data_IF_047840686808
#
_entry.id   IF_047840686808
#
_cell.length_a   1.000
_cell.length_b   1.000
_cell.length_c   1.000
_cell.angle_alpha   90.00
_cell.angle_beta   90.00
_cell.angle_gamma   90.00
#
_symmetry.space_group_name_H-M   'P 1'
#
loop_
_entity.id
_entity.type
_entity.pdbx_description
1 polymer ?
#
# COMPACT_ATOMS: atom_id res chain seq x y z
N UNK A 1 -44.80 -73.35 -11.87
CA UNK A 1 -44.43 -72.68 -13.05
C UNK A 1 -44.76 -71.46 -13.24
N UNK A 2 -43.81 -69.95 -13.21
CA UNK A 2 -43.59 -68.89 -12.85
C UNK A 2 -43.30 -67.75 -14.00
N UNK A 3 -43.92 -67.40 -15.03
CA UNK A 3 -43.73 -67.19 -16.14
C UNK A 3 -43.31 -65.16 -15.81
N UNK A 4 -41.47 -65.33 -16.11
CA UNK A 4 -41.47 -64.22 -16.69
C UNK A 4 -42.04 -62.34 -16.30
N UNK A 5 -41.38 -61.86 -15.97
CA UNK A 5 -41.46 -60.16 -15.76
C UNK A 5 -39.71 -59.95 -15.24
N UNK A 6 -39.18 -59.66 -16.73
CA UNK A 6 -38.09 -58.80 -16.84
C UNK A 6 -37.92 -57.77 -17.40
N UNK A 7 -38.67 -58.00 -19.10
CA UNK A 7 -38.73 -56.80 -20.34
C UNK A 7 -38.83 -55.25 -20.01
N UNK A 8 -40.19 -55.90 -19.15
CA UNK A 8 -40.44 -54.15 -19.04
C UNK A 8 -39.62 -52.81 -18.33
N UNK A 9 -38.71 -53.34 -17.50
CA UNK A 9 -37.83 -52.60 -17.01
C UNK A 9 -36.70 -52.63 -17.82
N UNK A 10 -36.09 -53.06 -18.90
CA UNK A 10 -35.08 -52.39 -19.53
C UNK A 10 -35.21 -51.95 -20.42
N UNK A 11 -36.77 -51.65 -20.83
CA UNK A 11 -37.24 -50.12 -21.66
C UNK A 11 -37.18 -49.06 -21.60
N UNK A 12 -37.72 -48.86 -20.48
CA UNK A 12 -37.77 -47.88 -19.69
C UNK A 12 -36.38 -47.13 -19.06
N UNK A 13 -35.51 -47.85 -18.91
CA UNK A 13 -33.84 -47.51 -18.10
C UNK A 13 -33.01 -47.05 -19.82
N UNK A 14 -33.50 -47.96 -20.50
CA UNK A 14 -33.04 -47.37 -21.77
C UNK A 14 -33.58 -45.98 -22.35
N UNK A 15 -34.62 -45.83 -22.28
CA UNK A 15 -35.53 -44.37 -22.57
C UNK A 15 -35.05 -43.58 -21.78
N UNK A 16 -34.67 -43.45 -20.41
CA UNK A 16 -33.84 -42.67 -19.68
C UNK A 16 -32.39 -42.35 -19.67
N UNK A 17 -31.49 -43.32 -20.27
CA UNK A 17 -30.12 -42.95 -20.95
C UNK A 17 -30.50 -42.30 -22.22
N UNK A 18 -31.46 -41.88 -22.69
CA UNK A 18 -31.10 -40.99 -24.44
C UNK A 18 -31.37 -39.08 -23.71
N UNK A 19 -31.81 -38.99 -22.61
CA UNK A 19 -31.82 -37.29 -22.09
C UNK A 19 -30.93 -36.80 -21.63
N UNK A 20 -29.57 -37.72 -21.89
CA UNK A 20 -28.13 -36.80 -21.79
C UNK A 20 -27.62 -36.21 -22.83
N UNK A 21 -28.27 -36.29 -23.85
CA UNK A 21 -27.90 -35.96 -25.17
C UNK A 21 -27.82 -33.96 -25.42
N UNK A 22 -28.93 -33.44 -24.79
CA UNK A 22 -28.80 -31.98 -25.34
C UNK A 22 -28.79 -30.92 -24.22
N UNK A 23 -27.39 -30.89 -23.61
CA UNK A 23 -26.95 -30.15 -22.61
C UNK A 23 -26.44 -28.46 -23.95
N UNK A 24 -26.98 -27.67 -24.08
CA UNK A 24 -26.80 -26.44 -25.00
C UNK A 24 -25.89 -25.47 -23.23
N UNK A 25 -24.75 -24.59 -23.88
CA UNK A 25 -23.80 -23.99 -23.17
C UNK A 25 -22.17 -23.72 -22.88
N UNK A 26 -22.11 -23.38 -22.18
CA UNK A 26 -20.47 -23.42 -22.66
C UNK A 26 -19.79 -23.24 -21.53
N UNK A 27 -18.66 -24.22 -21.83
CA UNK A 27 -17.15 -24.46 -20.92
C UNK A 27 -16.00 -23.94 -21.28
N UNK A 28 -15.12 -24.13 -19.76
CA UNK A 28 -13.98 -23.59 -20.23
C UNK A 28 -12.93 -23.54 -19.37
N UNK A 29 -12.13 -22.70 -19.54
CA UNK A 29 -10.93 -21.93 -18.15
C UNK A 29 -11.18 -20.90 -18.23
N UNK A 30 -10.25 -20.11 -17.06
CA UNK A 30 -9.78 -18.87 -16.75
C UNK A 30 -8.19 -19.21 -16.87
N UNK A 31 -7.53 -18.09 -17.38
CA UNK A 31 -5.80 -18.03 -17.47
C UNK A 31 -5.79 -17.17 -17.24
N UNK A 32 -4.22 -16.68 -17.47
CA UNK A 32 -3.71 -15.13 -17.25
C UNK A 32 -3.25 -14.86 -18.79
N UNK A 33 -3.06 -16.02 -19.39
CA UNK A 33 -2.24 -15.86 -20.98
C UNK A 33 -2.71 -17.37 -21.32
N UNK A 34 -2.79 -17.33 -22.87
CA UNK A 34 -2.71 -18.67 -23.57
C UNK A 34 -1.60 -19.61 -23.02
N UNK A 35 -2.37 -20.69 -22.56
CA UNK A 35 -1.66 -21.49 -21.99
C UNK A 35 -0.51 -21.31 -20.73
N UNK A 36 -1.16 -20.34 -19.90
CA UNK A 36 -0.75 -20.12 -18.52
C UNK A 36 -1.51 -20.87 -17.33
N UNK A 37 -0.84 -20.69 -16.16
CA UNK A 37 -1.66 -20.99 -15.04
C UNK A 37 -3.05 -20.99 -15.16
N UNK A 38 -4.26 -21.63 -14.46
CA UNK A 38 -5.56 -21.63 -14.15
C UNK A 38 -5.44 -20.86 -12.83
N UNK A 39 -6.62 -19.74 -13.06
CA UNK A 39 -7.06 -19.27 -12.14
C UNK A 39 -8.78 -19.75 -11.71
N UNK A 40 -8.40 -20.06 -10.40
CA UNK A 40 -9.84 -20.35 -9.44
C UNK A 40 -10.82 -19.42 -8.95
N UNK A 41 -11.92 -19.57 -9.01
CA UNK A 41 -12.80 -19.04 -7.77
C UNK A 41 -12.93 -17.54 -9.21
N UNK A 42 -12.86 -17.61 -9.93
CA UNK A 42 -13.22 -16.45 -10.70
C UNK A 42 -15.01 -16.44 -11.20
N UNK A 43 -15.42 -15.60 -10.78
CA UNK A 43 -16.95 -15.22 -11.12
C UNK A 43 -17.34 -15.09 -12.47
N UNK A 44 -17.85 -15.83 -12.96
CA UNK A 44 -18.77 -15.58 -14.43
C UNK A 44 -19.77 -15.08 -14.51
N UNK A 45 -20.38 -14.15 -15.28
CA UNK A 45 -21.94 -13.80 -15.15
C UNK A 45 -21.96 -13.87 -16.78
N UNK A 46 -23.03 -14.54 -17.66
CA UNK A 46 -23.28 -14.70 -19.09
C UNK A 46 -24.48 -14.14 -18.99
N UNK A 47 -25.10 -12.56 -18.91
CA UNK A 47 -25.69 -11.74 -19.57
C UNK A 47 -26.59 -11.78 -20.96
N UNK A 48 -27.39 -11.95 -21.33
CA UNK A 48 -28.51 -12.21 -22.63
C UNK A 48 -27.75 -10.77 -23.33
N UNK A 49 -27.29 -11.08 -24.66
CA UNK A 49 -27.35 -9.64 -25.29
C UNK A 49 -28.81 -8.41 -25.15
N UNK A 50 -30.09 -8.94 -25.26
CA UNK A 50 -31.07 -7.99 -24.53
C UNK A 50 -31.07 -7.73 -22.93
N UNK A 51 -29.94 -7.89 -22.59
CA UNK A 51 -30.31 -8.14 -21.13
C UNK A 51 -31.17 -8.39 -20.07
N UNK A 52 -32.41 -9.04 -20.74
CA UNK A 52 -33.36 -10.01 -19.74
C UNK A 52 -32.96 -11.03 -18.92
N UNK A 53 -31.59 -11.63 -18.98
CA UNK A 53 -31.39 -12.78 -18.20
C UNK A 53 -29.79 -12.73 -17.96
N UNK A 54 -29.06 -13.46 -16.84
CA UNK A 54 -28.32 -13.16 -16.31
C UNK A 54 -27.81 -14.66 -16.06
N UNK A 55 -26.96 -15.34 -16.21
CA UNK A 55 -26.80 -16.65 -15.56
C UNK A 55 -25.00 -16.87 -14.98
N UNK A 56 -24.73 -17.34 -13.77
CA UNK A 56 -23.27 -16.94 -12.88
C UNK A 56 -22.80 -18.73 -12.95
N UNK A 57 -21.47 -18.50 -13.13
CA UNK A 57 -20.80 -19.61 -12.56
C UNK A 57 -19.45 -19.07 -12.23
N UNK A 58 -18.66 -20.22 -11.36
CA UNK A 58 -17.77 -20.34 -11.26
C UNK A 58 -16.73 -20.96 -11.20
N UNK A 59 -15.14 -20.74 -11.60
CA UNK A 59 -14.43 -21.71 -11.88
C UNK A 59 -13.75 -22.44 -10.74
N UNK A 60 -13.65 -23.64 -11.25
CA UNK A 60 -13.03 -24.51 -10.26
C UNK A 60 -11.49 -24.16 -9.53
N UNK A 61 -11.29 -24.93 -8.73
CA UNK A 61 -9.42 -25.02 -8.43
C UNK A 61 -8.96 -25.44 -9.29
N UNK A 62 -8.69 -26.20 -10.11
CA UNK A 62 -8.39 -26.22 -11.58
C UNK A 62 -8.42 -25.16 -12.82
N UNK A 63 -9.35 -23.70 -12.56
CA UNK A 63 -9.81 -23.22 -13.22
C UNK A 63 -10.69 -23.09 -14.21
N UNK A 64 -11.09 -24.41 -13.96
CA UNK A 64 -12.59 -24.88 -15.42
C UNK A 64 -14.06 -24.55 -14.70
N UNK A 65 -14.86 -24.26 -16.02
CA UNK A 65 -15.92 -24.12 -15.43
C UNK A 65 -16.91 -24.70 -16.84
N UNK A 66 -18.30 -24.85 -16.25
CA UNK A 66 -19.03 -25.41 -17.27
C UNK A 66 -20.62 -24.82 -16.45
N UNK A 67 -20.94 -24.79 -18.08
CA UNK A 67 -22.76 -23.90 -17.80
C UNK A 67 -23.87 -24.22 -18.85
N UNK A 68 -24.80 -24.60 -18.48
CA UNK A 68 -26.26 -24.88 -19.04
C UNK A 68 -26.69 -23.69 -19.52
N UNK A 69 -26.43 -23.11 -20.59
CA UNK A 69 -27.37 -21.82 -21.59
C UNK A 69 -28.13 -22.38 -21.94
N UNK A 70 -29.21 -21.27 -22.62
CA UNK A 70 -30.24 -21.63 -23.82
C UNK A 70 -29.65 -21.11 -25.04
N UNK A 71 -29.62 -21.86 -26.60
CA UNK A 71 -29.17 -20.87 -27.18
C UNK A 71 -29.54 -19.27 -27.42
N UNK A 72 -28.70 -18.88 -28.05
CA UNK A 72 -28.77 -17.31 -27.80
C UNK A 72 -27.44 -16.74 -27.95
N UNK A 73 -27.46 -15.41 -27.70
CA UNK A 73 -26.19 -14.43 -27.43
C UNK A 73 -25.89 -13.51 -25.95
N UNK A 74 -24.32 -13.70 -25.84
CA UNK A 74 -23.98 -13.50 -24.69
C UNK A 74 -23.34 -12.69 -24.28
N UNK A 75 -23.11 -11.69 -23.73
CA UNK A 75 -22.06 -10.67 -23.16
C UNK A 75 -21.31 -11.65 -21.79
N UNK A 76 -19.81 -11.94 -21.68
CA UNK A 76 -19.15 -12.70 -20.87
C UNK A 76 -18.55 -11.42 -19.60
N UNK A 77 -18.95 -11.50 -18.70
CA UNK A 77 -18.68 -10.37 -17.48
C UNK A 77 -17.51 -11.87 -16.91
N UNK A 78 -16.32 -11.40 -16.66
CA UNK A 78 -15.66 -12.29 -15.21
C UNK A 78 -14.79 -10.99 -14.52
N UNK A 79 -15.20 -11.78 -12.64
CA UNK A 79 -14.61 -10.79 -11.67
C UNK A 79 -13.49 -11.70 -10.78
N UNK A 80 -12.47 -11.21 -10.68
CA UNK A 80 -11.62 -12.15 -9.31
C UNK A 80 -11.07 -11.01 -8.78
N UNK A 81 -11.10 -11.66 -7.49
CA UNK A 81 -10.28 -10.43 -6.83
C UNK A 81 -9.01 -9.78 -6.56
N UNK A 82 -8.27 -10.72 -7.46
CA UNK A 82 -6.40 -10.61 -7.76
C UNK A 82 -6.78 -10.49 -9.28
N UNK A 83 -7.49 -10.05 -10.15
CA UNK A 83 -7.21 -10.11 -11.28
C UNK A 83 -8.05 -8.80 -11.54
N UNK A 84 -8.03 -7.81 -12.78
CA UNK A 84 -8.49 -7.19 -13.43
C UNK A 84 -9.92 -7.99 -14.00
N UNK A 85 -10.93 -7.29 -14.47
CA UNK A 85 -12.62 -7.06 -14.14
C UNK A 85 -12.20 -7.68 -16.01
N UNK A 86 -13.15 -8.73 -16.33
CA UNK A 86 -13.25 -8.99 -17.81
C UNK A 86 -14.55 -8.40 -18.41
N UNK A 87 -14.59 -7.99 -19.60
CA UNK A 87 -15.53 -7.82 -20.55
C UNK A 87 -15.87 -8.51 -21.90
N UNK A 88 -16.15 -9.81 -22.24
CA UNK A 88 -16.12 -9.48 -23.94
C UNK A 88 -16.74 -8.40 -24.74
N UNK A 89 -17.48 -8.07 -24.44
CA UNK A 89 -17.87 -6.87 -25.49
C UNK A 89 -16.75 -5.50 -26.38
N UNK A 90 -17.01 -5.65 -27.69
CA UNK A 90 -18.40 -5.79 -28.38
C UNK A 90 -18.28 -7.34 -28.32
N UNK A 91 -17.79 -8.47 -28.41
CA UNK A 91 -17.94 -9.57 -29.03
C UNK A 91 -18.78 -10.57 -27.89
N UNK A 92 -19.42 -11.70 -28.31
CA UNK A 92 -20.41 -12.17 -27.93
C UNK A 92 -20.21 -13.70 -28.00
N UNK A 93 -20.66 -14.66 -26.90
CA UNK A 93 -20.43 -15.64 -26.42
C UNK A 93 -21.66 -16.69 -27.53
N UNK A 94 -22.16 -17.02 -28.91
CA UNK A 94 -22.83 -17.37 -29.42
C UNK A 94 -23.21 -18.87 -28.44
N UNK A 95 -24.20 -19.39 -28.29
CA UNK A 95 -24.82 -20.70 -27.78
C UNK A 95 -25.65 -21.37 -28.93
N UNK A 96 -25.26 -22.36 -29.35
CA UNK A 96 -26.04 -23.19 -29.94
C UNK A 96 -26.99 -24.41 -29.31
N UNK A 97 -27.42 -24.59 -30.46
CA UNK A 97 -28.68 -25.82 -30.15
C UNK A 97 -28.10 -26.99 -29.28
N UNK A 98 -27.78 -27.72 -28.58
CA UNK A 98 -27.30 -29.44 -28.49
C UNK A 98 -25.81 -29.23 -28.35
N UNK A 99 -25.06 -27.87 -27.88
CA UNK A 99 -23.72 -27.54 -28.06
C UNK A 99 -23.13 -27.38 -27.03
N UNK A 100 -21.94 -27.49 -26.39
CA UNK A 100 -21.67 -27.53 -25.31
C UNK A 100 -20.28 -26.70 -26.06
N UNK A 101 -20.47 -25.69 -25.95
CA UNK A 101 -19.20 -24.65 -26.87
C UNK A 101 -18.20 -24.37 -25.75
N UNK A 102 -16.60 -23.90 -26.06
CA UNK A 102 -15.51 -23.74 -25.22
C UNK A 102 -15.48 -22.26 -25.52
N UNK A 103 -15.30 -21.65 -23.88
CA UNK A 103 -15.17 -19.93 -23.98
C UNK A 103 -14.24 -20.42 -22.99
N UNK A 104 -12.73 -19.61 -23.23
CA UNK A 104 -11.72 -19.36 -22.05
C UNK A 104 -11.59 -17.50 -22.00
N UNK A 105 -11.90 -17.59 -20.74
CA UNK A 105 -10.95 -16.46 -20.21
C UNK A 105 -9.88 -15.99 -19.71
N UNK A 106 -8.99 -14.72 -19.79
CA UNK A 106 -8.21 -14.47 -20.18
C UNK A 106 -8.07 -13.06 -18.89
N UNK A 107 -7.61 -13.27 -17.38
CA UNK A 107 -7.76 -11.80 -16.60
C UNK A 107 -6.39 -11.86 -16.43
N UNK A 108 -6.06 -10.58 -16.78
CA UNK A 108 -4.80 -9.68 -16.54
C UNK A 108 -4.49 -9.87 -15.11
N UNK A 109 -3.55 -9.43 -14.36
CA UNK A 109 -3.60 -9.54 -13.22
C UNK A 109 -3.29 -8.33 -12.72
N UNK A 110 -3.86 -7.43 -11.89
CA UNK A 110 -4.03 -6.18 -11.49
C UNK A 110 -2.82 -5.86 -11.62
N UNK A 111 -3.35 -4.50 -12.32
CA UNK A 111 -1.83 -3.33 -12.30
C UNK A 111 -1.68 -2.38 -11.28
N UNK A 112 -0.80 -3.01 -10.52
CA UNK A 112 -0.68 -1.79 -9.24
C UNK A 112 -0.08 -0.37 -9.58
N UNK A 113 -0.30 0.39 -9.40
CA UNK A 113 0.02 1.53 -9.37
C UNK A 113 0.80 2.30 -8.46
N UNK A 114 2.00 2.27 -8.22
CA UNK A 114 3.19 2.88 -6.83
C UNK A 114 3.54 4.09 -7.29
N UNK A 115 2.39 4.96 -6.17
CA UNK A 115 2.90 6.46 -6.17
C UNK A 115 3.65 6.80 -5.07
N UNK A 116 5.08 7.40 -5.30
CA UNK A 116 5.28 7.56 -4.34
C UNK A 116 5.70 9.25 -3.99
N UNK A 117 5.45 10.06 -2.38
CA UNK A 117 4.98 11.36 -2.55
C UNK A 117 5.81 11.56 -1.20
N UNK A 118 6.24 12.61 -1.63
CA UNK A 118 7.53 13.46 -0.59
C UNK A 118 7.11 14.69 -0.77
N UNK A 119 7.26 15.32 0.53
CA UNK A 119 7.65 16.54 0.88
C UNK A 119 8.99 17.14 -0.56
N UNK A 120 8.73 18.73 -0.56
CA UNK A 120 9.86 19.51 -1.19
C UNK A 120 10.90 19.26 -0.15
N UNK A 121 12.04 19.25 -0.42
CA UNK A 121 13.66 19.34 0.75
C UNK A 121 13.45 21.27 1.00
N UNK A 122 14.51 20.85 2.23
CA UNK A 122 14.99 22.25 2.66
C UNK A 122 14.54 23.60 1.72
N UNK A 123 14.67 24.65 2.39
CA UNK A 123 14.10 26.06 1.83
C UNK A 123 15.49 27.01 1.97
N UNK A 124 15.77 27.76 1.44
CA UNK A 124 16.66 28.56 1.91
C UNK A 124 16.14 29.36 2.46
N UNK A 125 15.88 30.14 2.66
CA UNK A 125 14.74 31.08 3.82
C UNK A 125 13.56 29.55 4.54
N UNK A 126 13.53 29.45 5.31
CA UNK A 126 12.59 28.52 5.96
C UNK A 126 11.25 29.03 6.23
N UNK A 127 11.63 30.61 6.31
CA UNK A 127 10.36 31.35 6.48
C UNK A 127 9.50 31.79 5.28
N UNK A 128 10.44 31.43 3.99
CA UNK A 128 9.32 32.05 2.76
C UNK A 128 8.36 31.29 2.63
N UNK A 129 7.97 31.43 1.85
CA UNK A 129 6.66 31.27 0.97
C UNK A 129 6.13 31.64 -0.25
N UNK A 130 7.15 32.00 -0.93
CA UNK A 130 7.53 32.67 -1.63
C UNK A 130 7.52 31.48 -3.51
N UNK A 131 6.75 31.35 -4.24
CA UNK A 131 6.80 30.31 -5.22
C UNK A 131 7.91 29.95 -5.38
N UNK A 132 9.33 31.46 -5.59
CA UNK A 132 10.37 31.04 -6.60
C UNK A 132 11.56 31.05 -4.88
N UNK A 133 11.29 30.92 -3.57
CA UNK A 133 11.88 29.72 -3.41
C UNK A 133 12.82 28.78 -3.52
N UNK A 134 13.93 28.41 -3.75
CA UNK A 134 14.90 27.29 -4.02
C UNK A 134 14.99 26.74 -2.61
N UNK A 135 15.94 25.72 -2.85
CA UNK A 135 16.40 24.98 -1.62
C UNK A 135 17.44 25.72 -1.62
N UNK A 136 17.89 24.93 -0.06
CA UNK A 136 19.20 25.00 1.16
C UNK A 136 20.03 24.01 0.14
N UNK A 137 21.71 23.94 0.40
CA UNK A 137 22.22 23.17 0.63
C UNK A 137 21.70 21.80 0.96
N UNK A 138 21.38 22.00 1.83
CA UNK A 138 20.64 20.74 2.64
C UNK A 138 19.71 20.19 2.20
N UNK A 139 18.90 20.94 1.17
CA UNK A 139 17.60 20.29 0.46
C UNK A 139 18.15 19.89 -0.78
N UNK A 140 18.80 20.88 -1.24
CA UNK A 140 19.59 20.01 -2.68
C UNK A 140 20.55 18.46 -2.52
N UNK A 141 21.38 18.37 -1.47
CA UNK A 141 21.94 17.19 -1.10
C UNK A 141 20.38 16.01 -0.42
N UNK A 142 19.42 17.07 -0.08
CA UNK A 142 18.29 15.96 -0.53
C UNK A 142 17.50 14.95 -1.18
N UNK A 143 17.27 16.35 -2.35
CA UNK A 143 16.88 16.52 -3.52
C UNK A 143 17.72 14.96 -4.60
N UNK A 144 19.40 14.79 -3.87
CA UNK A 144 20.30 14.08 -4.69
C UNK A 144 19.89 12.95 -3.96
N UNK A 145 19.67 12.81 -2.81
CA UNK A 145 19.57 11.11 -2.08
C UNK A 145 18.35 10.77 -2.34
N UNK A 146 17.26 11.82 -2.88
CA UNK A 146 16.13 11.27 -3.43
C UNK A 146 16.33 10.32 -4.56
N UNK A 147 16.89 11.39 -5.64
CA UNK A 147 17.32 10.34 -6.89
C UNK A 147 18.09 9.25 -6.49
N UNK A 148 19.17 9.06 -5.63
CA UNK A 148 19.66 8.00 -5.50
C UNK A 148 19.08 6.95 -5.01
N UNK A 149 18.33 6.95 -4.24
CA UNK A 149 16.79 5.94 -3.26
C UNK A 149 16.03 5.44 -4.13
N UNK A 150 15.78 6.31 -4.76
CA UNK A 150 14.39 5.96 -6.39
C UNK A 150 14.68 5.59 -7.89
N UNK A 151 16.64 5.43 -8.04
CA UNK A 151 17.29 5.17 -9.45
C UNK A 151 16.70 3.93 -9.82
N UNK A 152 16.18 2.90 -8.56
CA UNK A 152 15.79 1.77 -9.38
C UNK A 152 14.23 1.26 -8.75
N UNK A 153 13.60 2.38 -8.66
CA UNK A 153 12.51 2.37 -8.21
C UNK A 153 11.50 2.17 -9.48
N UNK A 154 12.02 2.48 -10.79
CA UNK A 154 11.16 2.15 -12.11
C UNK A 154 10.12 3.57 -11.72
N UNK A 155 10.59 4.46 -11.97
CA UNK A 155 10.07 5.96 -11.67
C UNK A 155 9.79 5.56 -12.83
N UNK A 156 8.42 5.94 -13.91
CA UNK A 156 7.66 6.61 -15.31
C UNK A 156 7.43 7.60 -15.70
N UNK A 157 6.80 8.12 -14.52
CA UNK A 157 5.90 9.77 -14.51
C UNK A 157 6.38 10.48 -13.50
N UNK A 158 6.62 11.84 -13.57
CA UNK A 158 6.83 12.68 -12.21
C UNK A 158 6.09 14.10 -11.84
N UNK A 159 5.49 14.42 -10.96
CA UNK A 159 4.19 15.51 -10.70
C UNK A 159 5.18 15.86 -9.26
N UNK A 160 4.30 17.26 -9.74
CA UNK A 160 4.94 18.71 -9.07
C UNK A 160 4.58 19.65 -8.58
N UNK A 161 4.09 20.56 -7.48
CA UNK A 161 3.37 21.57 -7.65
C UNK A 161 3.82 22.64 -8.42
N UNK A 162 3.61 24.07 -8.74
CA UNK A 162 4.24 24.74 -8.95
C UNK A 162 5.70 25.94 -8.83
N UNK A 163 5.70 25.09 -7.21
CA UNK A 163 6.58 25.66 -6.60
C UNK A 163 8.37 25.50 -6.76
N UNK A 164 9.03 26.28 -6.82
CA UNK A 164 10.74 25.87 -7.14
C UNK A 164 10.94 24.91 -6.23
N UNK A 165 10.79 25.33 -5.08
CA UNK A 165 11.32 23.81 -3.87
C UNK A 165 10.38 22.55 -4.46
N UNK A 166 9.04 22.28 -4.81
CA UNK A 166 9.06 21.05 -5.42
C UNK A 166 9.38 20.74 -6.74
N UNK A 167 10.29 21.43 -7.52
CA UNK A 167 10.36 21.23 -9.16
C UNK A 167 11.77 21.06 -8.73
N UNK A 168 12.65 21.83 -7.98
CA UNK A 168 14.22 21.60 -7.34
C UNK A 168 14.35 20.11 -6.70
N UNK A 169 13.25 19.69 -6.04
CA UNK A 169 12.96 18.64 -4.99
C UNK A 169 13.78 17.16 -6.23
N UNK A 170 12.74 17.39 -7.36
CA UNK A 170 12.06 16.21 -8.20
C UNK A 170 13.44 16.18 -9.14
N UNK A 171 14.02 17.43 -9.64
CA UNK A 171 14.73 17.42 -10.68
C UNK A 171 15.69 17.02 -10.96
N UNK A 172 16.67 16.51 -10.09
CA UNK A 172 17.45 15.23 -10.31
C UNK A 172 17.05 14.28 -10.75
N UNK A 173 15.97 13.50 -9.89
CA UNK A 173 15.79 12.42 -10.70
C UNK A 173 14.94 12.26 -11.79
N UNK A 174 14.39 13.45 -12.26
CA UNK A 174 13.47 13.28 -13.91
C UNK A 174 14.20 13.82 -14.76
N UNK A 175 15.59 14.59 -14.40
CA UNK A 175 16.72 14.35 -15.40
C UNK A 175 17.85 13.10 -15.39
N UNK A 176 17.81 12.50 -14.67
CA UNK A 176 18.35 11.39 -14.46
C UNK A 176 17.45 10.05 -15.38
N UNK A 177 16.24 10.40 -15.19
CA UNK A 177 15.33 9.41 -16.10
C UNK A 177 15.26 10.12 -17.92
N UNK A 178 15.16 11.36 -17.70
CA UNK A 178 14.75 12.01 -18.72
C UNK A 178 12.87 12.17 -19.07
N UNK A 179 12.63 12.40 -17.91
CA UNK A 179 11.20 12.55 -17.71
C UNK A 179 10.59 13.92 -17.54
N UNK A 180 9.99 14.57 -17.97
CA UNK A 180 9.12 15.61 -18.05
C UNK A 180 8.89 15.84 -16.79
N UNK A 181 8.72 17.14 -15.75
CA UNK A 181 7.83 17.23 -14.65
C UNK A 181 6.53 17.66 -14.85
N UNK A 182 5.52 17.17 -14.24
CA UNK A 182 4.43 17.60 -14.55
C UNK A 182 3.62 18.43 -13.70
N UNK A 183 3.37 19.36 -13.95
CA UNK A 183 2.36 20.41 -12.57
C UNK A 183 1.25 20.09 -12.30
N UNK A 184 0.56 19.65 -11.06
CA UNK A 184 -0.66 19.53 -10.37
C UNK A 184 -0.83 20.83 -9.70
N UNK A 185 -2.30 21.23 -9.32
CA UNK A 185 -2.42 22.19 -8.54
C UNK A 185 -3.85 21.26 -7.45
N UNK A 186 -4.17 20.12 -8.14
CA UNK A 186 -5.24 19.60 -6.81
C UNK A 186 -5.35 18.12 -7.04
N UNK A 187 -5.33 17.66 -5.45
CA UNK A 187 -5.06 16.22 -5.29
C UNK A 187 -6.04 15.31 -5.59
N UNK A 188 -7.07 15.57 -6.05
CA UNK A 188 -8.19 14.79 -6.48
C UNK A 188 -8.37 14.52 -8.18
N UNK A 189 -7.90 15.50 -8.59
CA UNK A 189 -7.53 15.38 -10.01
C UNK A 189 -5.96 14.77 -10.48
N UNK A 190 -5.16 15.08 -9.42
CA UNK A 190 -3.36 14.74 -9.57
C UNK A 190 -3.99 12.76 -9.54
N UNK A 191 -4.80 12.68 -8.04
CA UNK A 191 -5.07 11.21 -8.34
C UNK A 191 -5.82 10.49 -9.38
N UNK A 192 -7.08 11.11 -10.35
CA UNK A 192 -7.55 10.66 -11.50
C UNK A 192 -6.74 10.70 -12.52
N UNK A 193 -5.95 11.66 -12.75
CA UNK A 193 -4.60 11.60 -13.94
C UNK A 193 -4.15 10.29 -13.94
N UNK A 194 -3.15 10.34 -12.70
CA UNK A 194 -2.02 9.37 -11.96
C UNK A 194 -2.97 7.93 -12.58
N UNK A 195 -4.10 8.00 -11.79
CA UNK A 195 -4.82 6.34 -11.85
C UNK A 195 -5.54 6.22 -13.37
N UNK A 196 -5.08 6.82 -14.05
CA UNK A 196 -5.78 6.91 -15.82
C UNK A 196 -4.97 7.15 -16.68
N UNK A 197 -3.48 7.31 -16.19
CA UNK A 197 -2.91 7.64 -17.05
C UNK A 197 -1.57 6.79 -17.10
N UNK A 198 -1.21 6.83 -15.94
CA UNK A 198 -0.09 5.90 -15.35
C UNK A 198 -0.21 4.47 -14.15
N UNK A 199 -1.96 3.42 -15.22
CA UNK A 199 -2.21 2.58 -14.27
C UNK A 199 -0.68 1.49 -14.77
N UNK A 200 -0.34 0.90 -13.19
CA UNK A 200 0.71 -0.17 -13.25
C UNK A 200 2.12 0.25 -13.22
N UNK A 201 1.96 1.71 -13.41
CA UNK A 201 3.36 2.25 -13.10
C UNK A 201 3.38 3.04 -11.69
N UNK A 202 4.99 3.31 -11.66
CA UNK A 202 5.95 3.71 -10.64
C UNK A 202 5.86 5.50 -10.79
N UNK A 203 4.86 6.28 -10.08
CA UNK A 203 5.50 7.48 -10.02
C UNK A 203 5.23 8.22 -8.89
N UNK A 204 6.44 9.59 -9.16
CA UNK A 204 6.71 10.43 -8.15
C UNK A 204 5.52 11.75 -8.21
N UNK A 205 5.53 11.92 -6.82
CA UNK A 205 4.61 12.98 -6.69
C UNK A 205 5.62 14.08 -5.26
N UNK A 206 6.06 15.45 -5.51
CA UNK A 206 6.43 16.01 -4.67
C UNK A 206 5.27 16.95 -3.98
N UNK A 207 5.06 17.30 -3.29
CA UNK A 207 3.81 18.23 -2.49
C UNK A 207 4.62 19.11 -1.66
N UNK A 208 3.92 19.69 -0.20
CA UNK A 208 3.87 20.51 0.81
C UNK A 208 3.61 19.95 1.78
N UNK A 209 4.01 20.67 3.23
CA UNK A 209 4.13 19.88 4.52
C UNK A 209 2.45 19.61 5.17
N UNK A 210 1.68 20.59 4.71
CA UNK A 210 0.21 20.96 4.76
C UNK A 210 -0.83 19.89 3.77
N UNK A 211 -0.35 20.01 2.64
CA UNK A 211 -0.74 19.32 1.32
C UNK A 211 -0.59 17.45 0.75
N UNK A 212 0.98 17.16 1.87
CA UNK A 212 0.99 15.92 1.84
C UNK A 212 0.14 14.83 2.05
N UNK A 213 -0.44 14.71 3.33
CA UNK A 213 -1.40 13.86 3.54
C UNK A 213 -2.72 13.71 2.81
N UNK A 214 -2.74 15.42 2.43
CA UNK A 214 -4.49 15.20 1.13
C UNK A 214 -4.08 14.75 0.00
N UNK A 215 -2.52 14.47 -0.34
CA UNK A 215 -2.36 14.07 -1.58
C UNK A 215 -2.27 12.32 -1.66
N UNK A 216 -1.75 12.35 -0.34
CA UNK A 216 -1.88 10.51 -0.20
C UNK A 216 -3.57 10.14 -0.10
N UNK A 217 -4.17 10.85 0.74
CA UNK A 217 -5.13 10.32 1.17
C UNK A 217 -5.85 10.52 -0.10
N UNK A 218 -5.98 11.28 -1.55
CA UNK A 218 -6.77 11.22 -2.18
C UNK A 218 -6.26 9.69 -3.13
N UNK A 219 -4.80 9.33 -3.13
CA UNK A 219 -5.18 7.71 -3.34
C UNK A 219 -5.39 7.09 -2.46
N UNK A 220 -6.06 7.26 -1.37
CA UNK A 220 -6.89 5.98 -0.38
C UNK A 220 -6.29 6.10 0.39
N UNK A 221 -5.02 6.94 0.71
CA UNK A 221 -4.36 6.46 1.97
C UNK A 221 -5.04 6.87 2.80
N UNK A 222 -4.93 6.55 4.55
CA UNK A 222 -5.55 6.99 5.78
C UNK A 222 -4.53 7.69 6.58
N UNK A 223 -3.96 8.50 5.81
CA UNK A 223 -2.90 9.33 6.51
C UNK A 223 -3.86 10.71 7.57
N UNK A 224 -3.62 10.95 8.69
CA UNK A 224 -4.14 11.92 9.62
C UNK A 224 -3.35 13.52 8.66
N UNK A 225 -4.79 14.35 8.90
CA UNK A 225 -5.15 15.59 7.75
C UNK A 225 -3.85 16.62 8.63
N UNK A 226 -3.29 16.53 9.61
CA UNK A 226 -2.40 17.37 10.05
C UNK A 226 -1.10 17.91 9.36
N UNK A 227 -0.32 18.85 9.81
CA UNK A 227 0.72 19.36 8.86
C UNK A 227 1.79 18.10 9.50
N UNK A 228 2.37 17.81 8.15
CA UNK A 228 3.67 16.39 7.90
C UNK A 228 4.86 17.58 7.83
N UNK A 229 5.73 18.11 8.24
CA UNK A 229 6.67 18.96 9.09
C UNK A 229 8.15 18.12 9.08
N UNK A 230 8.31 16.54 8.51
CA UNK A 230 9.49 16.20 7.91
C UNK A 230 9.30 16.13 6.52
N UNK A 231 10.87 16.22 6.63
CA UNK A 231 11.27 16.42 4.91
C UNK A 231 12.15 15.03 4.31
N UNK A 232 12.39 13.53 5.52
CA UNK A 232 12.75 12.73 5.32
C UNK A 232 11.83 11.31 5.21
N UNK A 233 10.24 11.84 4.83
CA UNK A 233 9.41 11.12 4.52
C UNK A 233 9.25 10.94 3.17
N UNK A 234 9.13 9.27 2.80
CA UNK A 234 8.91 8.86 1.67
C UNK A 234 7.42 7.71 2.14
N UNK A 235 6.03 8.65 1.34
CA UNK A 235 5.14 7.70 1.56
C UNK A 235 4.98 6.76 0.01
N UNK A 236 4.72 5.80 0.61
CA UNK A 236 4.23 5.22 -1.00
C UNK A 236 3.10 4.43 -0.42
N UNK A 237 2.32 4.55 -1.63
CA UNK A 237 0.83 4.35 -1.70
C UNK A 237 0.82 3.21 -3.01
N UNK A 238 0.36 2.23 -2.69
CA UNK A 238 0.06 1.07 -4.02
C UNK A 238 -1.43 1.00 -3.91
N UNK A 239 -1.72 1.55 -5.49
CA UNK A 239 -2.80 1.13 -5.47
C UNK A 239 -3.11 -0.05 -6.72
N UNK A 240 -4.58 -1.21 -6.09
CA UNK A 240 -4.58 -2.34 -6.72
C UNK A 240 -6.36 -2.46 -7.62
N UNK A 241 -6.28 -3.09 -8.33
CA UNK A 241 -7.54 -3.09 -8.73
C UNK A 241 -8.33 -2.09 -9.43
N UNK A 242 -9.61 -2.91 -9.62
CA UNK A 242 -10.18 -1.95 -10.79
C UNK A 242 -11.48 -0.94 -10.43
N UNK A 243 -11.75 0.19 -10.99
CA UNK A 243 -12.80 0.91 -10.22
C UNK A 243 -14.14 0.13 -9.88
N UNK A 244 -14.51 0.34 -8.20
CA UNK A 244 -15.13 -0.30 -7.37
C UNK A 244 -14.66 -1.71 -6.56
N UNK A 245 -13.48 -1.95 -6.79
CA UNK A 245 -12.84 -3.06 -6.32
C UNK A 245 -11.58 -2.48 -6.03
N UNK A 246 -10.87 -1.42 -5.03
CA UNK A 246 -9.46 -0.91 -5.39
C UNK A 246 -9.35 -1.74 -3.76
N UNK A 247 -8.04 -2.05 -3.96
CA UNK A 247 -7.42 -2.35 -2.65
C UNK A 247 -6.02 -1.53 -2.46
N UNK A 248 -5.84 -0.38 -1.28
CA UNK A 248 -4.92 0.94 -1.33
C UNK A 248 -4.17 0.10 -0.13
N UNK A 249 -2.74 0.61 -0.45
CA UNK A 249 -1.90 -0.07 0.46
C UNK A 249 -0.92 1.19 0.97
N UNK A 250 -0.64 2.02 1.95
CA UNK A 250 0.52 2.60 2.06
C UNK A 250 1.19 2.76 3.48
N UNK A 251 2.36 2.43 3.21
CA UNK A 251 3.75 2.82 3.79
C UNK A 251 4.07 4.12 3.83
N UNK A 252 5.04 4.49 5.25
CA UNK A 252 5.78 5.34 5.40
C UNK A 252 7.37 4.77 5.40
N UNK A 253 7.87 5.33 4.78
CA UNK A 253 10.09 4.96 4.24
C UNK A 253 10.52 6.04 5.44
N UNK A 254 12.08 6.45 4.99
CA UNK A 254 12.13 7.31 5.03
C UNK A 254 13.81 6.93 4.37
N UNK A 255 13.92 8.64 4.09
CA UNK A 255 15.27 8.34 3.23
C UNK A 255 16.09 10.28 3.19
N UNK A 256 17.33 10.01 2.65
CA UNK A 256 18.26 10.59 3.13
C UNK A 256 18.84 10.87 4.81
N UNK A 257 19.47 12.14 4.99
CA UNK A 257 19.41 12.69 6.35
C UNK A 257 18.06 13.12 6.60
N UNK A 258 18.49 12.39 8.61
CA UNK A 258 16.94 13.08 9.55
C UNK A 258 16.96 14.22 9.10
N UNK A 259 15.08 14.03 9.38
CA UNK A 259 15.15 15.71 9.61
C UNK A 259 15.27 16.32 11.05
N UNK A 260 15.73 17.57 10.91
CA UNK A 260 15.89 18.44 12.17
C UNK A 260 14.68 18.28 13.10
N UNK A 261 14.88 17.55 14.22
CA UNK A 261 13.66 17.42 14.71
C UNK A 261 12.79 18.57 15.16
N UNK A 262 11.52 18.81 14.96
CA UNK A 262 10.80 20.01 15.02
C UNK A 262 10.34 19.89 16.58
N UNK A 263 11.30 20.77 17.27
CA UNK A 263 11.65 21.28 18.45
C UNK A 263 10.28 22.06 18.90
N UNK A 264 9.45 22.60 18.12
CA UNK A 264 8.46 23.30 18.16
C UNK A 264 7.05 22.40 18.74
N UNK A 265 7.19 21.74 18.16
CA UNK A 265 5.96 20.09 18.54
C UNK A 265 6.33 19.64 19.54
N UNK A 266 7.69 19.67 20.36
CA UNK A 266 7.51 19.75 21.99
C UNK A 266 7.33 20.69 22.26
N UNK A 267 6.23 20.70 23.55
CA UNK A 267 5.69 22.02 23.86
C UNK A 267 7.52 21.98 24.77
N UNK A 268 7.78 23.21 24.42
CA UNK A 268 8.86 23.82 24.90
C UNK A 268 8.32 23.96 26.63
N UNK A 269 7.73 23.48 26.94
CA UNK A 269 7.12 23.75 28.49
C UNK A 269 7.09 22.34 29.43
N UNK A 270 6.57 21.07 28.59
CA UNK A 270 7.03 19.86 28.97
C UNK A 270 7.91 18.75 28.65
N UNK A 271 8.29 18.18 29.58
CA UNK A 271 9.01 17.03 29.39
C UNK A 271 8.38 15.94 28.42
N UNK A 272 9.10 15.10 27.25
CA UNK A 272 8.42 14.07 26.95
C UNK A 272 9.50 12.94 27.14
N UNK A 273 8.85 12.15 27.32
CA UNK A 273 9.33 10.63 28.11
C UNK A 273 8.81 9.54 26.71
N UNK A 274 9.80 9.07 25.97
CA UNK A 274 9.79 7.97 25.70
C UNK A 274 10.24 6.32 26.42
N UNK A 275 9.07 5.73 26.78
CA UNK A 275 8.84 4.72 28.02
C UNK A 275 9.37 3.74 26.80
N UNK A 276 10.69 2.68 27.38
CA UNK A 276 11.12 1.63 26.55
C UNK A 276 10.77 0.44 27.57
N UNK A 277 9.89 -0.67 27.52
CA UNK A 277 9.69 -1.92 27.87
C UNK A 277 10.88 -3.25 28.07
N UNK A 278 11.38 -3.67 28.95
CA UNK A 278 12.20 -5.24 28.21
C UNK A 278 11.16 -6.26 27.61
N UNK A 279 10.25 -6.43 27.59
CA UNK A 279 10.09 -7.20 26.06
C UNK A 279 10.07 -7.09 24.77
N UNK A 280 10.88 -6.07 24.48
CA UNK A 280 11.44 -6.20 22.65
C UNK A 280 12.67 -7.58 22.60
N UNK A 281 12.07 -8.60 21.49
CA UNK A 281 13.17 -9.85 21.74
C UNK A 281 14.36 -9.33 21.74
N UNK A 282 15.25 -10.18 22.85
CA UNK A 282 16.80 -9.90 22.72
C UNK A 282 17.93 -10.69 21.89
N UNK A 283 17.11 -10.96 20.33
CA UNK A 283 18.02 -11.51 19.50
C UNK A 283 17.48 -10.03 18.48
N UNK A 284 17.73 -8.99 17.74
CA UNK A 284 17.67 -8.50 16.54
C UNK A 284 18.00 -7.30 16.65
N UNK A 285 18.24 -7.10 14.96
CA UNK A 285 18.72 -5.76 14.77
C UNK A 285 18.24 -4.26 15.47
N UNK A 286 18.97 -3.45 15.86
CA UNK A 286 18.09 -2.81 16.71
C UNK A 286 16.73 -2.34 15.89
N UNK A 287 14.93 -1.82 16.75
CA UNK A 287 14.43 -1.70 15.83
C UNK A 287 14.54 -0.39 15.34
N UNK A 288 14.58 -0.28 14.05
CA UNK A 288 15.05 0.90 13.26
C UNK A 288 13.76 2.20 13.79
N UNK A 289 12.29 1.74 13.97
CA UNK A 289 11.51 2.16 14.93
C UNK A 289 11.91 3.33 16.07
N UNK A 290 12.23 2.50 16.76
CA UNK A 290 12.64 3.17 18.48
C UNK A 290 14.09 4.41 17.95
N UNK A 291 15.04 3.59 17.21
CA UNK A 291 15.89 4.99 16.88
C UNK A 291 15.62 5.76 15.72
N UNK A 292 14.60 5.55 15.29
CA UNK A 292 13.89 6.69 14.42
C UNK A 292 13.04 7.38 15.39
N UNK A 293 12.33 6.91 16.19
CA UNK A 293 11.39 8.01 17.41
C UNK A 293 12.34 9.05 18.09
N UNK A 294 13.62 8.27 18.48
CA UNK A 294 14.38 9.01 19.50
C UNK A 294 14.87 9.50 18.72
N UNK A 295 15.21 10.10 17.53
CA UNK A 295 16.30 10.51 16.48
C UNK A 295 14.97 11.74 16.74
N UNK A 296 13.61 11.44 16.19
CA UNK A 296 12.88 12.50 15.76
C UNK A 296 12.66 13.23 16.76
N UNK A 297 12.32 12.52 18.45
CA UNK A 297 11.76 13.52 19.13
C UNK A 297 13.04 14.41 19.72
N UNK A 298 14.29 14.16 19.24
CA UNK A 298 15.49 14.78 19.85
C UNK A 298 16.02 14.40 21.12
N UNK A 299 15.95 13.18 21.02
CA UNK A 299 16.87 12.84 22.58
C UNK A 299 17.67 13.27 23.14
N UNK A 300 17.38 13.60 24.29
CA UNK A 300 18.94 14.47 24.94
C UNK A 300 19.65 13.28 25.73
N UNK A 301 18.69 12.36 26.27
CA UNK A 301 19.11 11.73 27.60
C UNK A 301 18.65 10.39 27.51
N UNK A 302 18.99 9.09 28.18
CA UNK A 302 18.94 8.19 28.41
C UNK A 302 18.99 7.44 29.87
N UNK A 303 17.82 7.13 30.59
CA UNK A 303 17.66 6.16 31.43
C UNK A 303 17.44 5.17 31.43
N UNK A 304 17.91 4.07 32.08
CA UNK A 304 17.47 2.69 32.24
C UNK A 304 17.68 2.83 33.26
N UNK A 305 16.82 1.42 34.12
CA UNK A 305 16.85 0.61 35.56
C UNK A 305 17.84 -0.35 35.39
N UNK A 306 18.28 -1.14 36.78
CA UNK A 306 19.29 -2.03 36.69
C UNK A 306 18.95 -3.23 36.12
N UNK A 307 18.18 -3.65 35.47
CA UNK A 307 17.76 -4.89 34.64
C UNK A 307 18.22 -4.29 33.09
N UNK A 308 19.40 -5.17 32.51
CA UNK A 308 19.39 -4.52 31.23
C UNK A 308 18.73 -4.95 30.46
N UNK A 309 18.53 -3.59 29.51
CA UNK A 309 17.49 -3.75 28.52
C UNK A 309 18.26 -3.88 26.98
N UNK A 310 18.41 -4.76 26.26
CA UNK A 310 19.32 -5.12 25.07
C UNK A 310 18.96 -4.08 24.07
N UNK A 311 18.09 -3.33 24.02
CA UNK A 311 17.48 -2.26 23.31
C UNK A 311 18.26 -0.76 23.59
N UNK A 312 18.62 -0.60 24.42
CA UNK A 312 19.35 0.70 25.02
C UNK A 312 20.77 0.72 24.66
N UNK A 313 21.89 -0.26 24.89
CA UNK A 313 23.39 -0.29 24.25
C UNK A 313 23.23 0.59 22.35
N UNK A 314 23.33 -0.12 22.09
CA UNK A 314 22.82 0.01 20.55
C UNK A 314 22.34 1.61 20.07
N UNK A 315 21.02 1.93 20.99
CA UNK A 315 20.44 2.98 20.92
C UNK A 315 21.11 4.05 21.28
N UNK A 316 21.65 3.80 22.54
CA UNK A 316 23.10 5.16 23.25
C UNK A 316 23.97 5.28 22.20
N UNK A 317 24.38 4.51 21.53
CA UNK A 317 25.68 4.21 20.52
C UNK A 317 25.09 4.91 19.37
N UNK A 318 23.87 4.81 18.77
CA UNK A 318 23.14 5.50 17.59
C UNK A 318 23.21 7.10 17.86
N UNK A 319 22.56 7.00 18.77
CA UNK A 319 22.41 8.82 19.64
C UNK A 319 23.75 9.56 19.93
N UNK A 320 24.61 7.96 19.71
CA UNK A 320 26.25 9.53 20.41
C UNK A 320 25.83 9.68 22.01
N UNK A 321 24.91 8.65 22.83
CA UNK A 321 24.74 9.17 24.33
C UNK A 321 24.96 7.99 25.10
N UNK A 322 25.31 9.18 26.54
CA UNK A 322 25.36 7.60 27.43
C UNK A 322 24.20 7.22 28.24
N UNK A 323 23.73 5.71 28.55
CA UNK A 323 22.86 5.60 29.40
C UNK A 323 22.94 5.61 30.90
N UNK A 324 21.99 6.24 31.74
CA UNK A 324 22.32 6.60 33.16
C UNK A 324 21.22 5.50 34.06
N UNK A 325 22.03 5.42 35.22
CA UNK A 325 21.27 3.72 35.50
C UNK A 325 19.87 4.81 36.81
N UNK A 326 19.33 4.19 36.78
CA UNK A 326 18.49 4.84 38.19
C UNK A 326 17.86 3.50 39.06
N UNK A 327 17.39 3.42 40.02
CA UNK A 327 17.38 2.90 40.88
C UNK A 327 15.10 2.60 41.10
N UNK A 328 14.73 1.38 40.49
CA UNK A 328 13.11 1.52 40.39
C UNK A 328 12.72 0.97 41.82
N UNK A 329 13.47 0.65 42.29
CA UNK A 329 12.42 1.00 43.96
C UNK A 329 12.31 2.01 44.60
N UNK A 330 12.96 3.26 44.12
CA UNK A 330 12.62 5.00 44.40
C UNK A 330 12.27 5.71 43.41
N UNK A 331 11.18 5.16 42.61
CA UNK A 331 10.59 5.79 41.43
C UNK A 331 10.39 6.99 41.67
N UNK A 332 9.54 7.21 42.74
CA UNK A 332 9.22 8.85 43.40
C UNK A 332 10.27 9.49 43.26
N UNK A 333 11.10 9.16 44.09
CA UNK A 333 12.68 10.12 43.76
C UNK A 333 13.08 10.68 42.97
N UNK A 334 13.45 9.52 41.77
CA UNK A 334 13.78 9.41 40.38
C UNK A 334 12.89 10.38 39.34
N UNK A 335 11.60 10.40 39.41
CA UNK A 335 10.24 11.04 38.92
C UNK A 335 10.69 12.18 39.35
N UNK A 336 10.76 12.99 40.57
CA UNK A 336 11.50 13.88 41.18
C UNK A 336 12.75 14.56 40.20
N UNK A 337 13.70 13.88 40.16
CA UNK A 337 14.94 14.34 40.23
C UNK A 337 14.54 14.72 38.34
N UNK A 338 13.87 13.71 37.90
CA UNK A 338 13.61 13.42 36.48
C UNK A 338 12.85 14.78 35.60
N UNK A 339 12.01 15.19 36.43
CA UNK A 339 11.44 16.42 36.23
C UNK A 339 12.06 17.94 36.35
N UNK A 340 13.01 17.72 37.43
CA UNK A 340 13.93 18.79 37.62
C UNK A 340 14.96 19.25 36.78
N UNK A 341 15.81 17.80 36.56
CA UNK A 341 16.98 18.27 35.11
C UNK A 341 16.92 17.78 33.76
N UNK A 342 15.49 18.09 33.69
CA UNK A 342 14.95 17.62 32.24
C UNK A 342 13.41 18.44 31.96
N UNK A 343 12.98 19.97 32.52
CA UNK A 343 12.15 20.13 32.71
C UNK A 343 11.63 20.00 30.89
N UNK A 344 12.43 20.07 30.04
CA UNK A 344 11.58 20.72 28.90
C UNK A 344 12.62 19.85 27.56
N UNK A 345 13.10 18.54 28.49
CA UNK A 345 13.94 17.89 27.18
C UNK A 345 12.74 16.33 26.69
N UNK A 346 13.65 15.70 25.89
CA UNK A 346 12.70 14.15 24.96
C UNK A 346 13.61 13.84 25.66
N UNK A 347 13.23 12.56 27.05
CA UNK A 347 14.16 11.66 27.38
C UNK A 347 13.57 9.92 27.55
N UNK A 348 14.63 8.99 27.04
CA UNK A 348 14.31 7.77 26.92
C UNK A 348 13.69 7.39 28.59
N UNK A 349 13.25 6.66 29.23
CA UNK A 349 12.97 6.13 30.34
C UNK A 349 12.53 4.80 29.70
N UNK A 350 13.83 3.72 30.17
CA UNK A 350 13.83 2.09 29.58
C UNK A 350 14.12 1.30 31.01
N UNK A 351 12.79 0.57 31.36
CA UNK A 351 12.49 -0.25 32.51
C UNK A 351 11.80 -1.30 32.27
N UNK A 352 11.71 -2.47 33.35
CA UNK A 352 10.59 -3.31 32.83
C UNK A 352 8.96 -3.15 33.01
N UNK A 353 7.79 -3.72 32.38
CA UNK A 353 6.81 -3.32 32.53
C UNK A 353 5.95 -2.61 33.58
N UNK A 354 6.18 -3.12 35.00
CA UNK A 354 6.04 -3.10 36.17
C UNK A 354 6.92 -1.93 36.81
N UNK A 355 7.84 -1.56 36.29
CA UNK A 355 8.44 -0.50 36.67
C UNK A 355 8.16 0.83 36.50
N UNK A 356 7.79 0.80 34.87
CA UNK A 356 7.02 1.73 34.21
C UNK A 356 5.95 2.16 34.51
N UNK A 357 4.92 1.03 34.84
CA UNK A 357 3.48 1.40 35.51
C UNK A 357 3.64 1.90 36.74
N UNK A 358 4.47 1.79 37.86
CA UNK A 358 4.78 2.62 38.80
C UNK A 358 5.12 4.56 38.62
#
# INVERSE_FOLDING_TARGET
MSLTRPLCIALLALLLLWLQGCASGRQGGAFVQPGGAPIANVALSFVREDGSASFGATTSASGRYRISLAPGRYYLLATHPDHEDYNSAPGFNVVSRNTMGTANVFLREPQVTTVLIVRHGEKLDPNSNALNEPLSPDGEARATALRETLLRAGVTAVYSTNARRTLDTVAPLAAAFRLPTQIYSNATTLANDVLTQHRGDVVLVAAHSDTLATVANAFGAALPTAAISDFDNLYIVSVAGSPGATTVNAMNLQYAADSTPDATKNDRHAMTLLLVGTAAPAAGPQPQELLHAARKAGVSTIYSSTAANPLLAPLATALGLTATNFNAANIASFSSQLIASHPQDTVVVAASNDELRA
#
